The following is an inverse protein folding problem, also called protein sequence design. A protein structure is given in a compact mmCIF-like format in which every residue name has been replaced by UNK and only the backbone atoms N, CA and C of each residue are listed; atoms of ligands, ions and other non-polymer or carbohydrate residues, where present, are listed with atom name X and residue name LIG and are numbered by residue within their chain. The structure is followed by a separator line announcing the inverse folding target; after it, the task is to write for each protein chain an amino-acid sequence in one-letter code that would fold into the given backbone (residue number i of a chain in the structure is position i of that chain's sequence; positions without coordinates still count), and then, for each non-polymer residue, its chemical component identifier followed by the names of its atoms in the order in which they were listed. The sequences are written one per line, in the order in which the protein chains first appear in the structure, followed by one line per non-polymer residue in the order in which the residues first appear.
data_IF_126923598309
#
_entry.id   IF_126923598309
#
_cell.length_a   1.000
_cell.length_b   1.000
_cell.length_c   1.000
_cell.angle_alpha   90.00
_cell.angle_beta   90.00
_cell.angle_gamma   90.00
#
_symmetry.space_group_name_H-M   'P 1'
#
loop_
_entity.id
_entity.type
_entity.pdbx_description
1 polymer ?
#
# COMPACT_ATOMS: atom_id res chain seq x y z
N UNK A 1 -0.13 14.34 12.69
CA UNK A 1 -0.02 13.45 11.78
C UNK A 1 0.15 11.84 13.11
N UNK A 2 -0.49 10.95 12.81
CA UNK A 2 -0.98 9.89 13.56
C UNK A 2 -0.20 9.17 13.99
N UNK A 3 0.02 8.17 15.16
CA UNK A 3 1.00 7.74 15.18
C UNK A 3 1.19 6.47 14.23
N UNK A 4 0.11 5.85 13.87
CA UNK A 4 0.21 4.62 13.27
C UNK A 4 0.55 4.89 11.39
N UNK A 5 0.23 6.32 11.07
CA UNK A 5 0.88 6.93 9.90
C UNK A 5 2.55 6.87 10.04
N UNK A 6 2.79 7.38 11.33
CA UNK A 6 5.17 7.44 11.56
C UNK A 6 5.08 6.13 11.07
N UNK A 7 4.23 5.22 11.89
CA UNK A 7 4.85 3.82 12.06
C UNK A 7 5.17 3.33 10.27
N UNK A 8 3.49 3.42 9.93
CA UNK A 8 4.02 3.06 8.56
C UNK A 8 4.98 3.44 7.76
N UNK A 9 4.79 4.55 7.82
CA UNK A 9 5.45 5.74 6.72
C UNK A 9 7.25 5.27 7.23
N UNK A 10 7.69 5.43 8.37
CA UNK A 10 8.84 4.92 9.30
C UNK A 10 9.96 3.34 8.25
N UNK A 11 8.70 2.28 7.99
CA UNK A 11 9.11 0.75 7.97
C UNK A 11 8.73 0.71 6.42
N UNK A 12 7.64 1.24 6.06
CA UNK A 12 7.31 0.39 4.37
C UNK A 12 8.04 2.28 3.18
N UNK A 13 8.67 3.14 3.73
CA UNK A 13 9.38 3.78 3.12
C UNK A 13 10.80 2.71 3.00
N UNK A 14 10.86 2.43 3.17
CA UNK A 14 12.24 1.00 2.91
C UNK A 14 11.94 0.77 2.19
N UNK A 15 12.35 0.20 0.66
CA UNK A 15 12.08 -0.01 -0.50
C UNK A 15 11.59 -2.05 -0.49
N UNK A 16 12.77 -2.05 0.50
CA UNK A 16 12.69 -3.90 0.81
C UNK A 16 11.30 -4.14 1.47
N UNK A 17 11.20 -3.80 2.67
CA UNK A 17 9.91 -3.52 3.29
C UNK A 17 8.65 -3.89 2.45
N UNK A 18 8.41 -2.56 1.95
CA UNK A 18 7.42 -2.68 0.94
C UNK A 18 7.11 -3.74 -0.18
N UNK A 19 8.65 -4.10 -0.75
CA UNK A 19 8.44 -5.16 -1.85
C UNK A 19 7.75 -6.37 -0.84
N UNK A 20 8.35 -6.70 0.38
CA UNK A 20 7.58 -8.02 1.02
C UNK A 20 6.20 -7.46 1.27
N UNK A 21 5.44 -6.63 1.32
CA UNK A 21 4.26 -6.46 1.77
C UNK A 21 3.62 -6.82 0.25
N UNK A 22 4.00 -5.92 -0.76
CA UNK A 22 3.33 -6.21 -2.10
C UNK A 22 3.36 -7.13 -2.95
N UNK A 23 4.67 -7.85 -2.12
CA UNK A 23 4.50 -9.42 -2.24
C UNK A 23 3.07 -10.50 -1.77
N UNK A 24 3.32 -9.81 -0.92
CA UNK A 24 1.90 -10.67 -0.06
C UNK A 24 0.14 -10.22 -0.44
N UNK A 25 0.60 -9.45 -0.87
CA UNK A 25 -1.06 -8.51 -1.57
C UNK A 25 -1.43 -8.44 -3.07
N UNK A 26 -0.49 -8.12 -3.60
CA UNK A 26 -0.51 -8.00 -4.71
C UNK A 26 -1.06 -9.60 -5.63
N UNK A 27 -1.82 -9.53 -6.74
CA UNK A 27 -2.30 -10.49 -7.47
C UNK A 27 -0.36 -11.43 -8.10
N UNK A 28 -1.03 -12.61 -7.93
CA UNK A 28 -0.03 -13.71 -8.24
C UNK A 28 1.09 -13.31 -9.83
N UNK A 29 -0.11 -12.55 -11.18
CA UNK A 29 0.46 -12.19 -11.90
C UNK A 29 1.05 -10.90 -11.97
N UNK A 30 0.89 -10.32 -11.19
CA UNK A 30 1.47 -9.01 -10.73
C UNK A 30 3.06 -8.89 -10.22
N UNK A 31 2.92 -10.06 -8.92
CA UNK A 31 3.95 -10.00 -8.47
C UNK A 31 5.06 -10.93 -9.42
N UNK A 32 4.62 -11.32 -10.62
CA UNK A 32 5.17 -12.28 -11.17
C UNK A 32 6.02 -11.19 -12.35
N UNK A 33 5.16 -9.98 -12.88
CA UNK A 33 5.33 -9.77 -13.86
C UNK A 33 6.22 -8.17 -13.26
N UNK A 34 6.29 -7.77 -11.75
CA UNK A 34 7.57 -6.50 -11.49
C UNK A 34 8.33 -7.12 -11.15
N UNK A 35 9.52 -5.92 -11.13
CA UNK A 35 10.84 -6.48 -10.49
C UNK A 35 11.00 -5.73 -9.40
N UNK A 36 10.25 -6.41 -8.18
CA UNK A 36 10.19 -6.00 -6.71
C UNK A 36 11.61 -5.88 -5.84
N UNK A 37 12.66 -6.54 -6.32
CA UNK A 37 14.19 -6.55 -6.13
C UNK A 37 14.47 -4.72 -6.60
N UNK A 38 13.83 -4.15 -7.38
CA UNK A 38 14.31 -2.55 -7.89
C UNK A 38 12.85 -1.63 -7.81
N UNK A 39 12.90 -2.21 -6.62
CA UNK A 39 11.29 -1.14 -6.08
C UNK A 39 12.36 0.36 -5.67
N UNK A 40 11.34 1.38 -6.15
CA UNK A 40 11.88 3.07 -6.11
C UNK A 40 10.75 3.76 -5.19
N UNK A 41 11.02 4.22 -3.90
CA UNK A 41 10.40 5.18 -3.43
C UNK A 41 10.73 6.61 -4.05
N UNK A 42 9.34 6.69 -4.56
CA UNK A 42 9.23 8.50 -5.37
C UNK A 42 9.24 9.48 -4.16
N UNK A 43 10.09 10.75 -4.02
CA UNK A 43 10.31 11.56 -3.34
C UNK A 43 9.02 12.60 -3.44
N UNK A 44 7.91 12.96 -2.65
CA UNK A 44 6.88 13.52 -2.92
C UNK A 44 6.75 15.32 -3.50
N UNK A 45 7.96 15.41 -3.59
CA UNK A 45 8.37 16.62 -4.61
C UNK A 45 8.36 16.94 -5.93
N UNK A 46 8.76 15.23 -6.29
CA UNK A 46 8.62 15.17 -7.57
C UNK A 46 6.62 15.63 -8.48
N UNK A 47 5.82 15.51 -7.52
CA UNK A 47 4.47 15.21 -7.87
C UNK A 47 3.58 16.55 -8.18
N UNK A 48 4.10 17.69 -7.92
CA UNK A 48 3.85 18.94 -8.37
C UNK A 48 3.42 19.41 -6.46
N UNK A 49 4.29 21.00 -6.25
CA UNK A 49 3.71 21.85 -5.29
C UNK A 49 2.26 22.26 -5.29
N UNK A 50 1.50 21.78 -5.44
CA UNK A 50 -0.10 22.44 -5.52
C UNK A 50 -0.88 21.59 -4.57
N UNK A 51 -0.45 20.45 -3.77
CA UNK A 51 -0.88 19.65 -3.16
C UNK A 51 -0.99 19.20 -1.68
N UNK A 52 -0.84 20.19 -1.06
CA UNK A 52 -0.40 20.61 0.38
C UNK A 52 -1.12 20.08 1.38
N UNK A 53 -2.35 19.20 1.18
CA UNK A 53 -3.36 18.52 1.85
C UNK A 53 -4.15 17.03 1.76
N UNK A 54 -3.54 16.64 0.63
CA UNK A 54 -4.11 14.92 0.10
C UNK A 54 -2.59 14.42 -0.44
N UNK A 55 -1.55 14.19 0.11
CA UNK A 55 -0.29 13.27 -0.42
C UNK A 55 -1.05 11.80 0.04
N UNK A 56 -0.71 11.34 -1.12
CA UNK A 56 -0.48 9.91 -0.85
C UNK A 56 0.90 9.32 0.39
N UNK A 57 0.49 8.50 1.26
CA UNK A 57 1.20 7.89 2.09
C UNK A 57 3.05 7.89 1.70
N UNK A 58 2.54 6.68 0.91
CA UNK A 58 4.05 6.16 -0.17
C UNK A 58 3.83 6.51 -1.51
N UNK A 59 4.47 6.87 -2.68
CA UNK A 59 4.44 6.01 -3.85
C UNK A 59 5.86 5.70 -4.52
N UNK A 60 5.30 4.32 -4.98
CA UNK A 60 7.00 3.72 -5.55
C UNK A 60 6.59 3.36 -6.86
N UNK A 61 7.57 2.77 -7.32
CA UNK A 61 7.72 2.75 -8.69
C UNK A 61 8.62 1.63 -9.13
N UNK A 62 8.28 0.38 -9.97
CA UNK A 62 8.63 -1.04 -10.24
C UNK A 62 8.56 -0.80 -11.42
N UNK A 63 9.88 -1.76 -12.37
CA UNK A 63 10.28 -2.05 -13.49
C UNK A 63 8.97 -3.12 -13.53
N UNK A 64 8.61 -3.50 -14.98
CA UNK A 64 7.57 -4.47 -15.43
C UNK A 64 9.21 -5.26 -15.97
N UNK A 65 8.82 -6.36 -16.00
CA UNK A 65 9.79 -7.53 -16.57
C UNK A 65 9.19 -8.06 -17.93
N UNK A 66 9.42 -7.29 -19.17
CA UNK A 66 9.26 -7.57 -20.26
C UNK A 66 10.24 -8.30 -20.96
N UNK A 67 9.62 -9.81 -20.93
CA UNK A 67 10.54 -10.06 -22.42
C UNK A 67 10.61 -9.59 -24.01
N UNK A 68 11.58 -9.10 -23.82
CA UNK A 68 11.53 -8.83 -25.20
C UNK A 68 12.19 -10.23 -26.62
N UNK A 69 11.56 -10.02 -27.28
CA UNK A 69 11.50 -11.14 -28.63
C UNK A 69 13.20 -11.58 -29.16
N UNK A 70 13.85 -10.22 -28.53
CA UNK A 70 15.45 -11.06 -28.64
C UNK A 70 16.16 -11.67 -27.06
N UNK A 71 15.17 -11.75 -25.99
CA UNK A 71 15.70 -11.92 -24.64
C UNK A 71 15.97 -10.58 -23.75
N UNK A 72 16.21 -9.24 -24.21
CA UNK A 72 16.52 -8.46 -23.49
C UNK A 72 15.43 -7.80 -22.68
N UNK A 73 15.54 -7.41 -21.48
CA UNK A 73 14.11 -6.98 -20.12
C UNK A 73 14.53 -5.43 -20.90
N UNK A 74 13.16 -4.90 -21.28
CA UNK A 74 12.67 -3.66 -21.23
C UNK A 74 11.94 -3.40 -20.30
N UNK A 75 12.34 -2.48 -19.55
CA UNK A 75 11.86 -2.28 -18.31
C UNK A 75 10.92 -0.56 -18.18
N UNK A 76 9.49 -1.31 -18.40
CA UNK A 76 8.30 -0.62 -18.00
C UNK A 76 8.40 -0.40 -16.78
N UNK A 77 8.50 1.04 -16.18
CA UNK A 77 8.01 1.37 -14.78
C UNK A 77 6.75 1.50 -14.44
N UNK A 78 6.26 0.84 -13.51
CA UNK A 78 5.05 0.93 -13.20
C UNK A 78 4.55 1.76 -11.61
N UNK A 79 4.12 3.30 -11.35
CA UNK A 79 4.03 3.64 -10.45
C UNK A 79 3.07 2.64 -9.46
N UNK A 80 3.50 2.79 -8.51
CA UNK A 80 2.50 2.01 -7.50
C UNK A 80 2.26 2.71 -5.95
N UNK A 81 0.90 2.85 -5.85
CA UNK A 81 0.94 4.08 -4.54
C UNK A 81 0.26 3.08 -3.26
N UNK A 82 0.68 3.35 -2.51
CA UNK A 82 0.52 2.74 -0.91
C UNK A 82 -0.38 3.52 -0.14
N UNK A 83 -1.37 3.60 0.02
CA UNK A 83 -2.40 4.12 1.18
C UNK A 83 -2.25 3.67 2.13
N UNK A 84 -2.27 3.81 3.88
CA UNK A 84 -2.69 3.75 4.76
C UNK A 84 -4.20 4.38 5.17
N UNK A 85 -4.85 3.49 5.54
CA UNK A 85 -5.92 4.01 5.98
C UNK A 85 -6.25 3.74 7.51
N UNK A 86 -6.59 4.37 8.98
CA UNK A 86 -6.17 4.37 9.64
C UNK A 86 -7.35 4.54 10.89
N UNK A 87 -8.52 4.62 9.90
CA UNK A 87 -9.88 5.73 10.35
C UNK A 87 -10.46 4.31 11.21
N UNK A 88 -11.25 4.51 12.03
CA UNK A 88 -11.83 3.61 12.43
C UNK A 88 -13.35 2.99 11.43
N UNK A 89 -13.70 4.27 10.50
CA UNK A 89 -14.47 3.85 9.42
C UNK A 89 -13.54 3.68 8.51
N UNK A 90 -14.10 3.04 6.85
CA UNK A 90 -13.35 3.48 5.83
C UNK A 90 -13.77 4.79 5.55
N UNK A 91 -13.32 5.37 4.73
CA UNK A 91 -13.86 6.34 4.06
C UNK A 91 -14.65 6.45 2.59
N UNK A 92 -15.94 6.98 2.61
CA UNK A 92 -17.14 6.48 1.76
C UNK A 92 -16.69 6.98 0.35
N UNK A 93 -15.61 7.71 0.36
CA UNK A 93 -14.71 7.91 -0.72
C UNK A 93 -13.65 7.77 -1.22
N UNK A 94 -13.25 6.43 -0.63
CA UNK A 94 -11.80 6.16 -1.22
C UNK A 94 -11.30 6.14 -2.40
N UNK A 95 -12.20 5.38 -3.55
CA UNK A 95 -11.73 5.66 -4.90
C UNK A 95 -12.03 6.81 -5.74
N UNK A 96 -12.74 7.59 -5.36
CA UNK A 96 -12.67 8.91 -5.91
C UNK A 96 -11.44 9.69 -5.35
N UNK A 97 -10.55 9.54 -3.98
CA UNK A 97 -9.71 10.26 -3.10
C UNK A 97 -8.58 9.35 -4.06
N UNK A 98 -8.51 7.85 -4.21
CA UNK A 98 -7.49 7.77 -4.81
C UNK A 98 -7.12 8.00 -6.46
N UNK A 99 -8.32 8.07 -7.20
CA UNK A 99 -8.41 8.96 -8.27
C UNK A 99 -7.41 10.27 -7.96
N UNK A 100 -7.57 10.86 -6.95
CA UNK A 100 -7.21 12.36 -6.90
C UNK A 100 -5.13 11.94 -6.90
N UNK A 101 -4.97 10.92 -6.43
CA UNK A 101 -3.70 10.47 -6.38
C UNK A 101 -2.95 9.89 -8.06
N UNK A 102 -3.74 9.43 -8.65
CA UNK A 102 -3.71 8.79 -10.05
C UNK A 102 -3.27 9.76 -10.70
N UNK A 103 -3.83 11.46 -10.70
CA UNK A 103 -4.00 12.55 -11.84
C UNK A 103 -3.07 13.00 -11.93
N UNK A 104 -2.02 13.17 -10.81
CA UNK A 104 -0.85 13.91 -10.37
C UNK A 104 -0.14 13.19 -11.37
N UNK A 105 0.26 11.64 -11.14
CA UNK A 105 1.33 11.01 -11.62
C UNK A 105 0.90 10.81 -13.23
N UNK A 106 0.12 10.70 -13.67
CA UNK A 106 -0.06 11.09 -14.97
C UNK A 106 0.16 12.52 -15.81
N UNK A 107 -0.18 13.87 -14.94
CA UNK A 107 0.11 14.94 -15.37
C UNK A 107 1.56 14.85 -15.23
N UNK A 108 2.19 14.56 -13.86
CA UNK A 108 3.96 14.35 -13.85
C UNK A 108 4.47 13.48 -15.52
N UNK A 109 4.07 12.29 -15.65
CA UNK A 109 4.99 11.83 -16.67
C UNK A 109 4.60 12.54 -18.01
N UNK A 110 2.98 13.21 -18.53
CA UNK A 110 3.15 14.32 -19.40
C UNK A 110 4.30 15.23 -19.54
N UNK A 111 4.48 15.84 -18.44
CA UNK A 111 5.28 17.06 -18.25
C UNK A 111 6.71 17.06 -18.95
N UNK A 112 7.32 15.33 -18.33
CA UNK A 112 8.48 15.28 -18.29
C UNK A 112 8.70 14.43 -19.82
N UNK A 113 7.40 14.14 -20.39
CA UNK A 113 7.88 13.70 -22.00
C UNK A 113 6.30 13.86 -22.90
N UNK A 114 6.31 15.19 -23.44
CA UNK A 114 5.02 16.12 -23.84
C UNK A 114 4.36 15.25 -24.81
N UNK A 115 5.56 13.95 -25.77
CA UNK A 115 5.47 14.05 -26.61
C UNK A 115 4.77 12.20 -26.36
N UNK A 116 4.92 12.03 -25.43
CA UNK A 116 4.44 10.59 -24.62
C UNK A 116 2.83 10.27 -25.20
N UNK A 117 2.39 8.93 -25.68
CA UNK A 117 1.43 8.55 -26.10
C UNK A 117 0.34 8.16 -25.24
N UNK A 118 1.02 7.58 -24.28
CA UNK A 118 0.11 6.54 -23.09
C UNK A 118 0.68 6.93 -21.47
N UNK A 119 -0.37 6.46 -20.92
CA UNK A 119 0.02 6.77 -19.14
C UNK A 119 0.26 5.84 -18.60
N UNK A 120 1.21 6.38 -17.87
CA UNK A 120 1.90 4.65 -16.98
C UNK A 120 0.44 4.43 -16.46
N UNK A 121 0.51 2.70 -15.71
CA UNK A 121 -0.11 2.24 -14.87
C UNK A 121 -0.05 2.83 -13.87
N UNK A 122 -1.18 2.92 -12.55
CA UNK A 122 -0.72 3.03 -11.20
C UNK A 122 -2.18 2.23 -11.11
N UNK A 123 -1.47 1.01 -10.26
CA UNK A 123 -2.10 0.49 -9.05
C UNK A 123 -2.09 1.20 -7.24
N UNK A 124 -3.29 0.89 -7.28
CA UNK A 124 -3.55 1.66 -5.61
C UNK A 124 -3.96 0.68 -4.79
N UNK A 125 -3.14 0.32 -3.61
CA UNK A 125 -3.34 0.07 -2.83
C UNK A 125 -3.74 0.58 -1.33
N UNK A 126 -4.68 -0.12 -0.47
CA UNK A 126 -4.94 0.80 0.78
C UNK A 126 -4.53 -0.57 2.11
N UNK A 127 -4.08 -0.33 2.81
CA UNK A 127 -4.02 -1.14 3.89
C UNK A 127 -4.70 -0.79 5.23
N UNK A 128 -5.62 -1.81 5.60
CA UNK A 128 -6.84 -1.09 6.45
C UNK A 128 -6.43 -1.73 7.79
N UNK A 129 -6.68 -1.59 8.36
CA UNK A 129 -6.63 -1.73 10.25
C UNK A 129 -7.29 -1.41 10.84
N UNK A 130 -8.46 -1.19 10.46
CA UNK A 130 -9.87 -0.33 10.90
C UNK A 130 -10.80 -2.00 12.14
N UNK A 131 -11.29 -1.40 13.20
CA UNK A 131 -11.96 -2.34 13.90
C UNK A 131 -12.92 -3.37 13.42
N UNK A 132 -13.66 -2.91 12.14
CA UNK A 132 -14.63 -3.93 11.60
C UNK A 132 -14.26 -4.19 10.62
N UNK A 133 -13.45 -4.06 9.81
CA UNK A 133 -12.77 -4.60 8.59
C UNK A 133 -13.02 -3.43 7.40
N UNK A 134 -13.32 -3.63 6.59
CA UNK A 134 -13.44 -3.04 5.30
C UNK A 134 -14.62 -3.42 4.54
N UNK A 135 -15.83 -2.01 5.18
CA UNK A 135 -16.73 -1.87 4.23
C UNK A 135 -17.20 -0.88 3.71
N UNK A 136 -16.13 0.32 3.30
CA UNK A 136 -16.31 0.69 1.92
C UNK A 136 -16.42 0.82 0.76
N UNK A 137 -16.44 1.29 -0.64
CA UNK A 137 -16.66 1.14 -1.96
C UNK A 137 -15.24 0.71 -2.24
N UNK A 138 -15.06 -0.15 -3.16
CA UNK A 138 -14.05 -0.77 -3.72
C UNK A 138 -13.45 -0.48 -5.02
N UNK A 139 -14.22 0.06 -5.72
CA UNK A 139 -13.92 0.60 -7.14
C UNK A 139 -15.08 2.17 -6.99
N UNK A 140 -14.83 2.67 -7.98
CA UNK A 140 -15.10 4.29 -8.47
C UNK A 140 -16.59 3.82 -9.24
N UNK A 141 -17.26 2.65 -9.79
CA UNK A 141 -18.42 2.16 -10.19
C UNK A 141 -19.05 1.77 -9.09
N UNK A 142 -18.70 1.53 -7.83
CA UNK A 142 -19.56 1.28 -6.56
C UNK A 142 -20.32 2.31 -6.42
N UNK A 143 -19.75 3.86 -6.29
CA UNK A 143 -19.99 5.03 -6.50
C UNK A 143 -20.95 5.70 -6.91
N UNK A 144 -20.84 5.09 -8.49
CA UNK A 144 -22.10 5.84 -9.41
C UNK A 144 -23.12 5.18 -9.53
N UNK A 145 -24.18 6.67 -9.24
CA UNK A 145 -25.45 6.15 -9.39
C UNK A 145 -25.83 5.32 -10.73
N UNK A 146 -26.64 4.71 -10.98
CA UNK A 146 -27.62 4.33 -11.90
C UNK A 146 -26.85 3.20 -12.89
N UNK A 147 -25.49 2.47 -12.09
CA UNK A 147 -24.65 2.03 -12.81
C UNK A 147 -25.25 0.42 -12.99
N UNK A 148 -26.35 0.30 -11.95
CA UNK A 148 -26.76 -0.71 -11.52
C UNK A 148 -28.24 -1.01 -12.50
N UNK A 149 -28.81 -0.07 -12.70
CA UNK A 149 -30.03 0.19 -13.40
C UNK A 149 -29.67 0.20 -14.98
N UNK A 150 -28.14 0.42 -15.59
CA UNK A 150 -27.98 0.64 -16.65
C UNK A 150 -26.76 -0.02 -17.23
N UNK A 151 -26.65 -1.11 -16.67
CA UNK A 151 -24.90 -2.12 -17.04
C UNK A 151 -24.20 -1.41 -18.21
N UNK A 152 -25.03 -0.89 -19.40
CA UNK A 152 -24.15 -0.46 -20.16
C UNK A 152 -23.58 0.59 -20.34
N UNK A 153 -23.25 1.46 -19.26
CA UNK A 153 -23.03 2.90 -19.04
C UNK A 153 -21.55 2.34 -18.38
N UNK A 154 -21.33 1.26 -17.88
CA UNK A 154 -20.00 0.58 -17.37
C UNK A 154 -18.62 1.19 -18.55
N UNK A 155 -19.27 1.56 -19.69
CA UNK A 155 -18.56 1.37 -20.72
C UNK A 155 -18.16 2.89 -20.86
N UNK A 156 -18.60 3.60 -20.34
CA UNK A 156 -18.80 4.67 -20.80
C UNK A 156 -18.14 5.66 -19.48
N UNK A 157 -18.10 5.08 -18.35
CA UNK A 157 -17.76 6.28 -17.38
C UNK A 157 -16.57 5.30 -16.87
N UNK A 158 -15.61 6.31 -16.22
CA UNK A 158 -14.24 6.08 -15.63
C UNK A 158 -14.14 5.09 -14.81
N UNK A 159 -13.64 3.54 -14.05
CA UNK A 159 -13.03 2.90 -13.10
C UNK A 159 -12.00 2.72 -12.92
N UNK A 160 -11.87 3.00 -11.15
CA UNK A 160 -11.04 2.76 -10.66
C UNK A 160 -10.81 1.43 -9.62
N UNK A 161 -10.23 0.44 -9.43
CA UNK A 161 -10.29 -0.39 -8.53
C UNK A 161 -9.59 -0.45 -7.66
N UNK A 162 -9.68 -0.49 -6.18
CA UNK A 162 -8.36 0.05 -5.06
C UNK A 162 -8.56 -1.86 -5.00
N UNK A 163 -7.28 -2.55 -4.52
CA UNK A 163 -6.71 -3.78 -4.17
C UNK A 163 -6.70 -2.89 -2.50
N UNK A 164 -7.46 -4.04 -1.54
CA UNK A 164 -7.79 -3.61 -0.01
C UNK A 164 -6.56 -4.55 0.37
N UNK A 165 -5.74 -4.26 1.51
CA UNK A 165 -5.62 -4.92 2.43
C UNK A 165 -5.55 -4.70 3.80
N UNK A 166 -6.82 -5.85 3.95
CA UNK A 166 -7.54 -5.54 5.40
C UNK A 166 -6.97 -6.14 5.90
N UNK A 167 -5.84 -6.07 7.07
CA UNK A 167 -5.07 -6.89 7.90
C UNK A 167 -5.86 -7.10 9.08
N UNK A 168 -6.84 -6.16 9.88
CA UNK A 168 -7.44 -6.24 10.64
C UNK A 168 -8.39 -7.63 10.22
N UNK A 169 -8.70 -7.78 9.62
CA UNK A 169 -9.40 -9.30 9.37
C UNK A 169 -8.12 -10.69 9.17
N UNK A 170 -7.02 -10.36 9.70
CA UNK A 170 -5.87 -11.77 9.31
C UNK A 170 -6.08 -12.16 10.80
N UNK A 171 -5.79 -13.67 10.94
CA UNK A 171 -5.15 -14.36 12.02
C UNK A 171 -3.72 -14.20 12.21
N UNK A 172 -3.42 -14.94 13.58
CA UNK A 172 -1.48 -14.97 13.59
C UNK A 172 -1.25 -15.37 12.57
N UNK A 173 -1.72 -16.95 12.46
CA UNK A 173 -0.67 -18.02 11.36
C UNK A 173 -1.33 -17.27 9.70
N UNK A 174 -2.12 -16.97 9.38
CA UNK A 174 -1.98 -15.86 8.17
C UNK A 174 -1.07 -14.70 8.33
N UNK A 175 -1.20 -14.20 9.11
CA UNK A 175 -0.05 -12.72 8.87
C UNK A 175 1.10 -13.37 8.99
N UNK A 176 1.91 -14.31 9.84
CA UNK A 176 3.09 -15.08 10.06
C UNK A 176 3.16 -15.92 8.70
N UNK A 177 3.02 -16.08 8.14
CA UNK A 177 2.81 -16.69 6.72
C UNK A 177 3.31 -15.76 5.56
N UNK A 178 3.06 -14.46 5.51
CA UNK A 178 3.77 -13.54 4.91
C UNK A 178 4.87 -13.28 4.42
N UNK A 179 5.44 -13.39 3.30
CA UNK A 179 6.96 -12.75 2.80
C UNK A 179 7.58 -11.76 3.19
N UNK A 180 7.45 -11.59 4.76
CA UNK A 180 7.43 -9.88 5.49
C UNK A 180 8.90 -10.68 6.33
N UNK A 181 10.02 -9.70 6.42
CA UNK A 181 11.65 -9.59 7.56
C UNK A 181 10.30 -9.48 8.58
N UNK A 182 11.91 -9.61 9.70
CA UNK A 182 11.14 -9.13 11.05
C UNK A 182 10.51 -8.12 11.09
N UNK A 183 11.42 -6.75 10.71
CA UNK A 183 10.51 -5.41 11.19
C UNK A 183 9.05 -5.02 10.66
N UNK A 184 9.21 -5.66 9.12
CA UNK A 184 7.56 -5.14 8.48
C UNK A 184 6.46 -6.08 9.19
N UNK A 185 7.32 -7.31 9.76
CA UNK A 185 6.37 -7.88 9.97
C UNK A 185 5.29 -7.87 11.25
N UNK A 186 6.02 -7.01 12.43
CA UNK A 186 6.11 -6.82 13.81
C UNK A 186 5.31 -5.24 13.25
N UNK A 187 5.46 -4.41 12.07
CA UNK A 187 4.89 -3.19 12.23
C UNK A 187 3.30 -3.40 11.61
N UNK A 188 3.05 -4.60 11.23
CA UNK A 188 1.62 -5.06 10.41
C UNK A 188 0.78 -5.69 11.49
N UNK A 189 1.84 -6.38 12.62
CA UNK A 189 0.74 -6.76 13.74
C UNK A 189 0.74 -5.93 14.65
N UNK A 190 1.48 -4.80 15.03
CA UNK A 190 1.11 -3.79 15.53
C UNK A 190 0.26 -2.87 15.46
N UNK A 191 0.33 -2.59 13.83
CA UNK A 191 -1.34 -1.58 13.23
C UNK A 191 -2.70 -2.10 13.31
N UNK A 192 -2.31 -3.77 13.21
CA UNK A 192 -3.67 -4.75 13.10
C UNK A 192 -4.10 -4.69 15.18
N UNK A 193 -2.98 -4.68 16.13
CA UNK A 193 -3.28 -4.84 17.37
C UNK A 193 -3.20 -3.68 18.31
N UNK A 194 -2.46 -2.68 17.90
CA UNK A 194 -1.87 -2.04 18.55
C UNK A 194 -2.95 -0.74 19.23
N UNK A 195 -4.12 -1.32 18.92
CA UNK A 195 -5.34 -0.42 19.30
C UNK A 195 -6.26 -0.96 20.85
N UNK A 196 -5.62 -1.85 21.09
CA UNK A 196 -6.64 -2.84 22.02
C UNK A 196 -5.42 -3.57 22.90
N UNK A 197 -5.28 -3.04 24.19
CA UNK A 197 -3.44 -3.64 24.13
C UNK A 197 -3.88 -5.19 25.00
N UNK A 198 -5.47 -5.35 25.04
CA UNK A 198 -5.49 -6.81 25.27
C UNK A 198 -5.32 -7.91 24.10
N UNK A 199 -5.47 -7.31 23.32
CA UNK A 199 -4.92 -8.13 21.87
C UNK A 199 -3.41 -8.17 21.64
N UNK A 200 -2.76 -7.32 21.72
CA UNK A 200 -1.40 -6.88 21.47
C UNK A 200 -0.88 -8.06 23.00
N UNK A 201 -1.15 -8.35 24.05
CA UNK A 201 -0.61 -9.30 24.93
C UNK A 201 -1.09 -10.57 24.99
N UNK A 202 -2.56 -11.13 24.11
CA UNK A 202 -3.28 -12.12 23.58
C UNK A 202 -2.25 -12.65 22.99
N UNK A 203 -2.28 -12.20 21.63
CA UNK A 203 -0.99 -12.46 20.33
C UNK A 203 0.37 -12.43 20.64
N UNK A 204 1.13 -11.62 21.68
CA UNK A 204 2.59 -11.75 21.55
C UNK A 204 3.17 -13.19 21.73
N UNK A 205 2.71 -13.89 22.41
CA UNK A 205 3.26 -15.18 22.26
C UNK A 205 3.70 -15.76 20.28
N UNK A 206 2.60 -15.33 19.85
CA UNK A 206 2.86 -16.03 18.64
C UNK A 206 4.15 -15.02 17.66
N UNK A 207 4.11 -14.02 18.16
CA UNK A 207 5.35 -12.90 17.42
C UNK A 207 6.46 -12.73 18.11
N UNK A 208 6.91 -13.57 19.19
CA UNK A 208 7.73 -13.81 20.64
C UNK A 208 9.55 -13.50 19.26
N UNK A 209 9.40 -14.95 18.44
CA UNK A 209 10.19 -15.29 17.70
C UNK A 209 11.01 -14.06 17.26
N UNK A 210 9.87 -13.62 16.14
CA UNK A 210 9.70 -12.49 15.49
C UNK A 210 10.44 -10.90 15.80
N UNK A 211 10.11 -10.68 17.17
CA UNK A 211 10.34 -9.34 18.18
C UNK A 211 11.88 -10.15 18.86
N UNK A 212 11.94 -10.98 18.73
CA UNK A 212 13.39 -10.89 19.30
C UNK A 212 14.71 -11.49 18.05
N UNK A 213 14.14 -11.35 17.17
CA UNK A 213 15.11 -11.13 15.97
C UNK A 213 14.92 -9.79 15.31
N UNK A 214 14.01 -9.24 15.82
CA UNK A 214 14.16 -7.19 15.74
C UNK A 214 15.06 -6.87 16.92
N UNK A 215 15.14 -7.24 17.99
CA UNK A 215 15.76 -6.88 19.10
C UNK A 215 16.83 -7.34 18.65
N UNK A 216 17.74 -8.41 18.02
CA UNK A 216 18.79 -8.83 17.34
C UNK A 216 19.95 -8.07 16.00
N UNK A 217 18.50 -7.85 15.23
CA UNK A 217 19.27 -7.47 13.89
C UNK A 217 19.01 -5.71 13.52
N UNK A 218 18.21 -5.50 14.50
CA UNK A 218 17.64 -4.20 14.01
C UNK A 218 16.94 -3.20 15.32
N UNK A 219 18.59 -2.91 16.43
CA UNK A 219 18.07 -2.77 17.76
C UNK A 219 17.49 -1.37 18.04
N UNK A 220 17.35 -0.19 17.14
CA UNK A 220 16.84 1.06 16.67
C UNK A 220 15.46 0.99 16.27
N UNK A 221 14.81 0.20 15.59
CA UNK A 221 13.50 -0.25 15.32
C UNK A 221 13.19 -1.10 16.41
N UNK A 222 13.66 -1.87 17.56
CA UNK A 222 12.90 -2.54 18.56
C UNK A 222 12.66 -1.27 19.74
N UNK A 223 13.40 -0.05 19.67
CA UNK A 223 13.31 0.81 20.34
C UNK A 223 12.23 2.05 19.86
N UNK A 224 11.90 1.79 18.42
CA UNK A 224 10.61 2.35 18.17
C UNK A 224 9.48 1.66 18.59
N UNK A 225 9.59 0.69 18.16
CA UNK A 225 8.44 0.07 18.54
C UNK A 225 7.89 -0.07 19.74
N UNK A 226 9.25 -0.19 20.88
CA UNK A 226 8.49 0.10 22.11
C UNK A 226 8.35 1.35 22.71
N UNK A 227 8.22 2.74 21.97
CA UNK A 227 8.12 3.79 22.25
C UNK A 227 6.29 3.68 21.43
N UNK A 228 6.19 3.25 20.21
CA UNK A 228 5.21 3.17 19.63
C UNK A 228 4.08 2.71 20.22
N UNK A 229 4.42 1.62 21.27
CA UNK A 229 3.40 0.93 22.29
C UNK A 229 2.66 1.73 23.19
N UNK A 230 4.28 2.60 23.47
CA UNK A 230 3.99 3.21 25.46
C UNK A 230 3.12 4.32 25.54
N UNK A 231 2.79 4.76 24.28
CA UNK A 231 1.20 6.27 23.93
C UNK A 231 0.72 5.86 23.77
#
# INVERSE_FOLDING_TARGET
MGDHDALFKRVFAVPENAAGMLRSVLPAELVAALDLSRLELLSGESITDNLDEQRADLLFRAPLRELGEDGQVDHVYLPLHLLVEHQSTPPPRMPLRALRYVLPVWQGALSEDPARKTLPPVVMLVVYHGPRGWTGPRSLHEMVAGLDKLPVLRAHVPNLVLLIDDVSALDDATLLARPLSPVPMTAVWLLRDSRHMDALIAHLPAFQEVLEQVVEESPDEALFFLRYISF
#
